data_IF_324710296278
#
_entry.id   IF_324710296278
#
_cell.length_a   1.000
_cell.length_b   1.000
_cell.length_c   1.000
_cell.angle_alpha   90.00
_cell.angle_beta   90.00
_cell.angle_gamma   90.00
#
_symmetry.space_group_name_H-M   'P 1'
#
loop_
_entity.id
_entity.type
_entity.pdbx_description
1 polymer ?
#
# COMPACT_ATOMS: atom_id res chain seq x y z
N UNK A 1 10.71 10.53 -8.51
CA UNK A 1 9.93 9.80 -8.90
C UNK A 1 9.07 9.10 -7.65
N UNK A 2 7.80 9.39 -7.44
CA UNK A 2 6.70 9.15 -6.56
C UNK A 2 6.19 7.40 -6.55
N UNK A 3 6.77 6.47 -5.21
CA UNK A 3 6.07 5.73 -5.36
C UNK A 3 4.87 5.38 -4.86
N UNK A 4 3.51 4.40 -5.35
CA UNK A 4 2.58 4.84 -4.03
C UNK A 4 2.05 3.32 -3.92
N UNK A 5 1.59 2.36 -2.71
CA UNK A 5 0.52 0.94 -3.05
C UNK A 5 -0.29 1.64 -2.46
N UNK A 6 -1.85 0.73 -3.28
CA UNK A 6 -2.74 0.42 -2.47
C UNK A 6 -3.07 -0.53 -1.75
N UNK A 7 -1.85 -1.28 -1.00
CA UNK A 7 -2.05 -2.41 -0.37
C UNK A 7 -2.28 -1.60 1.05
N UNK A 8 -2.41 -0.30 1.24
CA UNK A 8 -2.86 -0.01 2.72
C UNK A 8 -4.12 0.88 2.77
N UNK A 9 -3.96 1.92 1.98
CA UNK A 9 -5.15 3.37 1.60
C UNK A 9 -6.44 2.15 1.63
N UNK A 10 -6.47 1.50 0.76
CA UNK A 10 -7.72 0.46 0.16
C UNK A 10 -7.64 -1.46 1.06
N UNK A 11 -7.04 -1.31 1.62
CA UNK A 11 -6.77 -2.82 2.35
C UNK A 11 -6.79 -3.92 1.14
N UNK A 12 -6.30 -3.99 -0.14
CA UNK A 12 -5.97 -4.35 -0.72
C UNK A 12 -4.66 -5.03 -1.19
N UNK A 13 -3.42 -5.90 -0.16
CA UNK A 13 -2.10 -6.35 -0.46
C UNK A 13 -2.13 -7.23 -1.34
N UNK A 14 -3.33 -8.62 -1.74
CA UNK A 14 -3.05 -9.40 -1.96
C UNK A 14 -3.00 -9.05 -3.59
N UNK A 15 -3.94 -7.91 -3.83
CA UNK A 15 -4.19 -7.73 -5.98
C UNK A 15 -2.91 -7.36 -6.13
N UNK A 16 -1.94 -6.91 -5.68
CA UNK A 16 -0.41 -6.47 -5.85
C UNK A 16 -0.68 -5.29 -6.70
N UNK A 17 -1.40 -3.84 -6.64
CA UNK A 17 -1.63 -3.29 -7.32
C UNK A 17 -1.02 -1.45 -6.20
N UNK A 18 -0.10 -0.96 -7.23
CA UNK A 18 0.77 0.52 -7.08
C UNK A 18 0.83 0.99 -8.28
N UNK A 19 1.58 2.44 -7.85
CA UNK A 19 1.92 2.94 -9.37
C UNK A 19 3.34 3.02 -8.83
N UNK A 20 3.97 3.57 -10.07
CA UNK A 20 5.32 4.86 -9.74
C UNK A 20 5.01 6.34 -11.07
N UNK A 21 5.17 7.56 -10.67
CA UNK A 21 4.69 8.35 -11.39
C UNK A 21 6.58 9.18 -11.35
N UNK A 22 6.97 9.43 -12.80
CA UNK A 22 7.62 10.29 -12.95
C UNK A 22 7.19 11.78 -13.41
N UNK A 23 8.06 12.76 -12.65
CA UNK A 23 8.19 14.21 -12.81
C UNK A 23 8.15 14.06 -14.21
N UNK A 24 8.05 14.99 -15.05
CA UNK A 24 7.84 15.19 -16.47
C UNK A 24 9.12 16.02 -17.00
N UNK A 25 9.38 16.98 -15.37
CA UNK A 25 10.67 17.72 -15.92
C UNK A 25 12.09 17.23 -15.30
N UNK A 26 11.92 15.76 -14.71
CA UNK A 26 13.00 15.60 -14.56
C UNK A 26 13.95 15.08 -15.41
N UNK A 27 15.13 15.15 -15.19
CA UNK A 27 16.25 14.58 -16.42
C UNK A 27 16.24 13.07 -16.34
N UNK A 28 15.98 12.81 -18.07
CA UNK A 28 15.90 11.74 -18.47
C UNK A 28 14.37 11.02 -18.12
N UNK A 29 13.23 11.86 -17.85
CA UNK A 29 11.99 11.21 -17.60
C UNK A 29 11.38 10.44 -18.63
N UNK A 30 11.91 11.05 -19.99
CA UNK A 30 11.48 10.03 -21.07
C UNK A 30 11.53 8.57 -21.25
N UNK A 31 13.34 8.69 -20.93
CA UNK A 31 13.83 7.29 -20.48
C UNK A 31 13.25 6.31 -19.34
N UNK A 32 13.07 7.05 -18.70
CA UNK A 32 12.64 6.02 -16.65
C UNK A 32 11.05 5.46 -16.93
N UNK A 33 10.27 6.09 -17.53
CA UNK A 33 8.74 5.29 -17.98
C UNK A 33 8.80 4.14 -18.47
N UNK A 34 10.03 4.30 -20.02
CA UNK A 34 10.03 2.60 -20.66
C UNK A 34 11.02 1.78 -20.51
N UNK A 35 11.82 2.18 -19.09
CA UNK A 35 12.77 1.51 -18.51
C UNK A 35 12.21 0.66 -17.64
N UNK A 36 11.42 1.58 -16.90
CA UNK A 36 10.76 0.76 -15.48
C UNK A 36 9.76 -0.28 -16.17
N UNK A 37 9.24 -0.26 -17.32
CA UNK A 37 8.38 -0.82 -17.69
C UNK A 37 8.84 -2.33 -18.52
N UNK A 38 10.20 -2.18 -18.97
CA UNK A 38 10.99 -3.18 -19.03
C UNK A 38 11.71 -3.72 -17.91
N UNK A 39 11.78 -2.92 -16.91
CA UNK A 39 12.47 -3.91 -16.02
C UNK A 39 10.95 -4.93 -15.42
N UNK A 40 9.97 -4.82 -14.88
CA UNK A 40 9.06 -5.13 -14.88
C UNK A 40 8.70 -6.18 -14.98
N UNK A 41 8.69 -6.05 -16.53
CA UNK A 41 8.56 -7.24 -17.60
C UNK A 41 9.64 -8.33 -17.65
N UNK A 42 10.97 -7.71 -17.53
CA UNK A 42 11.92 -8.56 -16.74
C UNK A 42 12.56 -9.62 -15.67
N UNK A 43 11.25 -8.65 -14.73
CA UNK A 43 11.31 -9.68 -13.24
C UNK A 43 10.33 -10.30 -13.02
N UNK A 44 9.23 -10.40 -14.01
CA UNK A 44 8.21 -11.65 -13.94
C UNK A 44 7.25 -10.26 -13.78
N UNK A 45 7.09 -9.10 -13.04
CA UNK A 45 5.38 -8.97 -12.54
C UNK A 45 4.85 -8.01 -13.50
N UNK A 46 5.49 -7.74 -14.81
CA UNK A 46 4.50 -7.04 -15.79
C UNK A 46 3.62 -6.43 -15.72
N UNK A 47 2.13 -6.67 -15.25
CA UNK A 47 1.08 -5.52 -14.44
C UNK A 47 0.22 -6.11 -14.19
N UNK A 48 -0.97 -5.37 -12.93
CA UNK A 48 -1.86 -6.07 -12.51
C UNK A 48 -2.68 -6.37 -13.48
N UNK A 49 -3.76 -6.96 -13.02
CA UNK A 49 -5.12 -7.45 -13.91
C UNK A 49 -5.73 -6.18 -14.00
N UNK A 50 -6.37 -6.25 -15.55
CA UNK A 50 -7.05 -5.10 -15.83
C UNK A 50 -8.27 -4.76 -14.97
N UNK A 51 -8.67 -5.87 -14.41
CA UNK A 51 -10.21 -5.45 -13.31
C UNK A 51 -9.75 -4.82 -12.40
N UNK A 52 -8.61 -5.30 -11.81
CA UNK A 52 -7.76 -4.51 -10.43
C UNK A 52 -8.00 -3.21 -10.49
N UNK A 53 -6.92 -3.20 -11.99
CA UNK A 53 -6.85 -1.63 -12.03
C UNK A 53 -8.21 -1.01 -12.48
N UNK A 54 -9.47 -1.27 -12.98
CA UNK A 54 -10.59 -0.62 -13.59
C UNK A 54 -11.02 -0.77 -11.75
N UNK A 55 -11.04 -1.40 -11.17
CA UNK A 55 -11.76 -1.76 -10.00
C UNK A 55 -11.19 0.16 -8.83
N UNK A 56 -9.58 -0.26 -9.12
CA UNK A 56 -9.22 1.19 -7.97
C UNK A 56 -9.32 2.39 -8.65
N UNK A 57 -9.57 2.48 -9.83
CA UNK A 57 -9.75 3.94 -10.88
C UNK A 57 -10.89 4.18 -10.36
N UNK A 58 -12.07 3.58 -9.59
CA UNK A 58 -13.66 3.73 -9.35
C UNK A 58 -13.61 4.06 -8.05
N UNK A 59 -12.55 3.72 -7.20
CA UNK A 59 -12.50 4.12 -6.02
C UNK A 59 -11.33 4.80 -5.03
N UNK A 60 -10.26 5.60 -6.60
CA UNK A 60 -9.09 6.25 -6.06
C UNK A 60 -9.05 7.23 -4.82
N UNK A 61 -10.27 8.22 -4.79
CA UNK A 61 -10.57 8.67 -3.26
C UNK A 61 -11.03 8.40 -2.56
N UNK A 62 -10.56 6.91 -1.82
CA UNK A 62 -11.93 6.03 -1.28
C UNK A 62 -10.24 5.72 -0.30
N UNK A 63 -10.72 5.25 0.94
CA UNK A 63 -9.52 4.98 2.20
C UNK A 63 -10.77 3.24 2.08
N UNK A 64 -10.01 2.21 2.84
CA UNK A 64 -10.49 1.00 3.63
C UNK A 64 -11.31 1.78 4.91
N UNK A 65 -12.47 0.36 5.19
CA UNK A 65 -13.00 0.99 6.98
C UNK A 65 -11.96 0.67 7.76
N UNK A 66 -11.56 2.63 8.31
CA UNK A 66 -10.81 2.67 9.13
C UNK A 66 -10.99 2.13 10.96
N UNK A 67 -12.40 2.63 11.14
CA UNK A 67 -13.16 1.41 12.14
C UNK A 67 -13.06 0.18 12.53
N UNK A 68 -12.65 -0.74 11.42
CA UNK A 68 -12.49 -1.87 12.17
C UNK A 68 -10.71 -2.09 12.27
N UNK A 69 -9.87 -1.25 11.35
CA UNK A 69 -8.87 -1.86 11.98
C UNK A 69 -8.09 -1.18 13.44
N UNK A 70 -8.76 0.29 13.58
CA UNK A 70 -8.80 0.95 14.87
C UNK A 70 -9.04 0.25 15.85
N UNK A 71 -10.48 -0.63 15.48
CA UNK A 71 -11.02 -1.24 16.92
C UNK A 71 -10.07 -2.75 17.15
N UNK A 72 -9.58 -3.75 16.38
CA UNK A 72 -8.95 -4.75 16.24
C UNK A 72 -7.24 -4.51 16.67
N UNK A 73 -7.18 -3.18 16.25
CA UNK A 73 -5.86 -2.89 16.71
C UNK A 73 -5.35 -2.62 18.70
N UNK A 74 -6.71 -2.02 18.85
CA UNK A 74 -7.09 -1.46 20.83
C UNK A 74 -7.55 -2.75 21.28
N UNK A 75 -7.87 -3.85 20.36
CA UNK A 75 -8.33 -5.22 21.44
C UNK A 75 -6.62 -5.96 21.28
N UNK A 76 -6.10 -5.58 20.52
CA UNK A 76 -4.90 -6.50 20.51
C UNK A 76 -3.68 -5.49 21.77
N UNK A 77 -3.58 -4.33 21.41
CA UNK A 77 -2.64 -3.69 22.82
C UNK A 77 -3.33 -3.87 23.73
N UNK A 78 -4.61 -4.05 24.04
CA UNK A 78 -4.83 -4.00 25.47
C UNK A 78 -4.92 -5.22 26.27
N UNK A 79 -5.37 -6.31 25.04
CA UNK A 79 -4.38 -7.63 25.32
C UNK A 79 -3.39 -8.05 25.95
N UNK A 80 -2.28 -7.65 24.93
CA UNK A 80 -0.74 -7.79 24.92
C UNK A 80 -0.27 -7.05 26.13
N UNK A 81 -0.55 -5.99 26.75
CA UNK A 81 -0.33 -5.01 27.70
C UNK A 81 -1.14 -5.90 29.31
N UNK A 82 -2.10 -6.07 29.31
CA UNK A 82 -3.13 -7.15 29.87
C UNK A 82 -2.45 -7.96 30.80
N UNK A 83 -1.37 -8.86 29.53
CA UNK A 83 -0.60 -9.94 29.72
C UNK A 83 0.52 -9.73 30.16
N UNK A 84 1.57 -8.55 30.41
CA UNK A 84 2.26 -7.97 30.24
C UNK A 84 3.80 -7.76 29.27
N UNK A 85 3.34 -7.71 27.99
CA UNK A 85 3.79 -6.96 27.41
C UNK A 85 4.63 -5.86 27.41
N UNK A 86 5.07 -5.23 26.69
CA UNK A 86 5.83 -3.98 26.49
C UNK A 86 5.24 -3.23 25.19
N UNK A 87 4.19 -2.48 24.77
CA UNK A 87 4.16 -2.50 23.85
C UNK A 87 3.98 -1.08 23.64
N UNK A 88 4.59 -0.38 22.35
CA UNK A 88 4.15 1.08 22.03
C UNK A 88 3.06 1.59 21.47
N UNK A 89 1.77 2.29 22.13
CA UNK A 89 0.68 2.29 21.58
C UNK A 89 0.82 2.62 19.75
N UNK A 90 0.08 1.93 19.30
CA UNK A 90 0.06 2.13 17.52
C UNK A 90 -0.31 3.71 17.15
N UNK A 91 -0.35 4.90 16.29
CA UNK A 91 -0.84 5.70 16.54
C UNK A 91 -1.65 6.02 14.84
N UNK A 92 -1.33 4.42 14.29
CA UNK A 92 -2.30 4.56 13.28
C UNK A 92 -1.70 3.19 12.35
N UNK A 93 -2.41 2.36 11.07
CA UNK A 93 -1.88 1.16 10.51
C UNK A 93 -2.30 -0.22 10.80
N UNK A 94 -1.76 -0.76 10.59
CA UNK A 94 -2.59 -2.59 11.15
C UNK A 94 -0.74 -2.88 11.36
N UNK A 95 0.00 -2.21 12.53
CA UNK A 95 0.97 -3.30 12.93
C UNK A 95 0.95 -2.68 14.38
N UNK A 96 0.97 -3.55 15.09
CA UNK A 96 1.97 -3.61 16.29
C UNK A 96 2.82 -4.39 17.01
N UNK A 97 3.97 -3.98 17.18
CA UNK A 97 5.17 -4.06 17.90
C UNK A 97 5.36 -4.84 18.93
N UNK A 98 5.39 -5.56 19.61
CA UNK A 98 5.33 -6.36 21.28
C UNK A 98 6.78 -6.19 21.84
#
# INVERSE_FOLDING_TARGET
LTCYSWSKSLSLPGERIGYVAVNPTATDADLLVPMMGQISRGTGHNCPPSSIQLGVAKVIDQTADLNVYETNMNLLYDALTGIGFDVVRPGGTFYIFP
#
